data_IF_973388477053
#
_entry.id   IF_973388477053
#
_cell.length_a   1.000
_cell.length_b   1.000
_cell.length_c   1.000
_cell.angle_alpha   90.00
_cell.angle_beta   90.00
_cell.angle_gamma   90.00
#
_symmetry.space_group_name_H-M   'P 1'
#
loop_
_entity.id
_entity.type
_entity.pdbx_description
1 polymer ?
#
# COMPACT_ATOMS: atom_id res chain seq x y z
N UNK A 1 -0.84 -15.38 0.46
CA UNK A 1 -1.01 -14.76 2.21
C UNK A 1 -2.60 -14.44 2.22
N UNK A 2 -3.20 -14.99 2.65
CA UNK A 2 -4.61 -14.67 3.00
C UNK A 2 -5.90 -15.05 2.18
N UNK A 3 -5.05 -15.21 0.60
CA UNK A 3 -6.40 -15.80 -0.55
C UNK A 3 -7.37 -14.55 -0.64
N UNK A 4 -7.23 -12.83 -0.64
CA UNK A 4 -8.58 -12.19 -0.29
C UNK A 4 -6.99 -11.67 -1.55
N UNK A 5 -7.67 -11.33 -2.90
CA UNK A 5 -7.42 -10.32 -4.04
C UNK A 5 -7.57 -8.87 -3.57
N UNK A 6 -6.74 -8.02 -4.02
CA UNK A 6 -7.15 -6.93 -3.65
C UNK A 6 -8.23 -5.55 -3.76
N UNK A 7 -8.48 -6.26 -4.84
CA UNK A 7 -10.09 -5.65 -5.09
C UNK A 7 -11.14 -5.82 -4.23
N UNK A 8 -11.17 -7.07 -3.66
CA UNK A 8 -11.61 -7.31 -2.18
C UNK A 8 -11.91 -6.49 -1.00
N UNK A 9 -10.92 -5.64 -0.98
CA UNK A 9 -10.63 -4.60 0.33
C UNK A 9 -11.05 -3.67 -0.07
N UNK A 10 -11.84 -2.79 -1.50
CA UNK A 10 -12.22 -1.91 -1.85
C UNK A 10 -13.89 -2.25 -1.46
N UNK A 11 -14.11 -3.35 -1.38
CA UNK A 11 -15.49 -3.24 -1.03
C UNK A 11 -15.55 -3.65 0.67
N UNK A 12 -14.33 -3.83 1.44
CA UNK A 12 -14.20 -3.85 2.79
C UNK A 12 -14.08 -2.31 3.18
N UNK A 13 -13.37 -1.64 2.47
CA UNK A 13 -13.35 0.12 2.67
C UNK A 13 -14.70 0.46 2.91
N UNK A 14 -15.38 0.43 1.72
CA UNK A 14 -16.92 0.25 1.91
C UNK A 14 -18.01 -0.13 2.78
N UNK A 15 -18.02 -1.64 2.84
CA UNK A 15 -18.75 -1.99 4.17
C UNK A 15 -18.54 -1.31 5.38
N UNK A 16 -17.14 -0.93 5.57
CA UNK A 16 -17.05 0.04 7.29
C UNK A 16 -16.25 1.03 7.06
N UNK A 17 -16.80 1.82 6.59
CA UNK A 17 -16.32 3.24 5.97
C UNK A 17 -16.19 3.72 7.49
N UNK A 18 -14.91 4.62 7.71
CA UNK A 18 -14.47 4.55 8.70
C UNK A 18 -13.38 4.49 9.93
N UNK A 19 -13.99 2.91 9.83
CA UNK A 19 -13.03 2.06 10.59
C UNK A 19 -11.75 1.72 10.32
N UNK A 20 -11.47 1.80 9.37
CA UNK A 20 -9.55 1.88 8.77
C UNK A 20 -8.98 3.19 9.68
N UNK A 21 -8.11 3.23 10.28
CA UNK A 21 -6.92 4.26 11.19
C UNK A 21 -6.24 4.08 10.86
N UNK A 22 -5.61 3.35 10.39
CA UNK A 22 -3.89 2.83 10.19
C UNK A 22 -4.21 2.03 9.27
N UNK A 23 -2.69 2.14 8.33
CA UNK A 23 -2.56 0.89 7.10
C UNK A 23 -1.26 0.48 6.86
N UNK A 24 -1.06 -0.77 7.03
CA UNK A 24 0.51 -0.94 6.22
C UNK A 24 0.67 -1.15 5.05
N UNK A 25 1.50 -0.55 4.33
CA UNK A 25 1.65 -0.38 2.92
C UNK A 25 2.84 -0.96 1.86
N UNK A 26 2.53 -2.48 2.01
CA UNK A 26 3.59 -3.18 1.41
C UNK A 26 3.27 -3.54 -0.05
N UNK A 27 3.59 -3.86 -0.90
CA UNK A 27 3.42 -4.44 -2.17
C UNK A 27 3.93 -5.89 -2.48
N UNK A 28 3.05 -6.91 -3.55
CA UNK A 28 3.22 -7.66 -3.57
C UNK A 28 3.47 -8.40 -5.20
N UNK A 29 3.87 -9.32 -5.74
CA UNK A 29 3.68 -9.97 -6.99
C UNK A 29 3.43 -11.62 -6.86
N UNK A 30 3.18 -11.86 -7.88
CA UNK A 30 2.78 -13.52 -7.96
C UNK A 30 4.16 -14.40 -8.07
N UNK A 31 5.12 -13.50 -8.78
CA UNK A 31 6.77 -14.00 -9.37
C UNK A 31 7.52 -13.62 -8.36
N UNK A 32 7.44 -12.41 -8.02
CA UNK A 32 8.57 -11.69 -7.07
C UNK A 32 8.36 -12.15 -5.48
N UNK A 33 7.04 -11.83 -5.39
CA UNK A 33 6.06 -12.44 -3.67
C UNK A 33 6.44 -10.40 -3.42
N UNK A 34 7.32 -10.72 -2.20
CA UNK A 34 7.33 -9.58 -1.49
C UNK A 34 8.42 -8.79 -1.79
N UNK A 35 8.96 -9.22 -2.76
CA UNK A 35 10.46 -8.61 -3.16
C UNK A 35 10.28 -7.50 -4.47
N UNK A 36 9.31 -6.84 -3.97
CA UNK A 36 9.07 -5.72 -4.56
C UNK A 36 8.85 -5.09 -4.60
N UNK A 37 8.96 -3.64 -4.39
CA UNK A 37 8.85 -2.11 -4.33
C UNK A 37 7.69 -1.77 -4.69
N UNK A 38 6.91 -0.59 -3.69
CA UNK A 38 5.52 0.05 -4.15
C UNK A 38 5.45 -0.09 -5.30
N UNK A 39 4.05 -0.18 -6.04
CA UNK A 39 4.07 0.10 -7.53
C UNK A 39 4.92 -0.42 -8.36
N UNK A 40 6.00 -1.98 -7.87
CA UNK A 40 6.21 -2.79 -9.36
C UNK A 40 5.43 -4.11 -9.08
N UNK A 41 4.74 -4.24 -7.61
CA UNK A 41 3.91 -4.95 -7.72
C UNK A 41 2.36 -5.26 -8.52
N UNK A 42 1.56 -5.95 -8.00
CA UNK A 42 0.42 -6.44 -8.54
C UNK A 42 -0.95 -5.80 -7.84
N UNK A 43 -0.49 -4.77 -6.93
CA UNK A 43 -1.59 -4.30 -5.77
C UNK A 43 -2.18 -2.94 -6.56
N UNK A 44 -3.47 -2.69 -6.85
CA UNK A 44 -3.74 -1.64 -7.03
C UNK A 44 -3.66 -0.49 -5.70
N UNK A 45 -2.46 0.06 -5.68
CA UNK A 45 -2.53 0.98 -4.50
C UNK A 45 -2.77 2.34 -4.59
N UNK A 46 -2.72 2.71 -5.89
CA UNK A 46 -3.18 4.52 -6.22
C UNK A 46 -5.08 4.48 -5.99
N UNK A 47 -5.82 2.98 -6.20
CA UNK A 47 -7.36 3.40 -5.83
C UNK A 47 -7.31 3.05 -4.68
N UNK A 48 -7.03 1.91 -3.99
CA UNK A 48 -6.89 1.47 -2.49
C UNK A 48 -6.81 3.04 -1.77
N UNK A 49 -5.45 3.64 -1.98
CA UNK A 49 -5.07 5.17 -0.83
C UNK A 49 -6.13 5.55 -1.42
N UNK A 50 -6.56 6.13 -2.64
CA UNK A 50 -7.93 6.87 -2.69
C UNK A 50 -9.34 6.55 -2.13
N UNK A 51 -9.54 5.43 -1.86
CA UNK A 51 -10.56 4.67 -1.59
C UNK A 51 -10.32 5.08 0.59
N UNK A 52 -9.07 4.70 0.90
CA UNK A 52 -8.88 5.01 2.20
C UNK A 52 -9.22 6.85 2.52
N UNK A 53 -8.76 7.44 1.26
CA UNK A 53 -8.68 8.77 1.59
C UNK A 53 -10.14 9.58 1.55
N UNK A 54 -11.08 9.12 0.55
CA UNK A 54 -12.20 9.12 0.39
C UNK A 54 -13.42 8.78 1.43
N UNK A 55 -12.76 7.39 2.62
CA UNK A 55 -12.94 7.11 3.52
C UNK A 55 -12.95 8.57 4.83
N UNK A 56 -12.29 9.55 4.96
CA UNK A 56 -12.03 10.24 5.46
C UNK A 56 -11.52 10.04 7.17
N UNK A 57 -11.23 9.16 7.33
CA UNK A 57 -10.70 8.39 8.87
C UNK A 57 -9.38 7.85 8.78
N UNK A 58 -8.99 7.86 7.74
CA UNK A 58 -7.27 6.91 7.86
C UNK A 58 -6.64 8.13 8.57
N UNK A 59 -5.50 7.63 9.63
CA UNK A 59 -4.28 8.87 10.45
C UNK A 59 -2.96 8.40 9.53
N UNK A 60 -2.75 7.40 9.64
CA UNK A 60 -1.54 6.89 9.50
C UNK A 60 -1.51 5.53 8.31
N UNK A 61 -0.15 6.29 7.54
CA UNK A 61 -0.11 4.83 6.64
C UNK A 61 1.40 4.38 7.38
N UNK A 62 1.68 3.00 7.33
CA UNK A 62 2.68 2.44 7.99
C UNK A 62 3.47 1.76 6.18
N UNK A 63 4.58 2.31 6.19
CA UNK A 63 5.68 1.89 5.04
C UNK A 63 5.97 0.81 5.57
N UNK A 64 6.10 -0.34 4.83
CA UNK A 64 6.43 -1.80 5.19
C UNK A 64 6.81 -2.75 3.71
N UNK A 65 8.48 -2.92 4.63
CA UNK A 65 8.95 -3.92 3.42
C UNK A 65 9.39 -5.22 4.38
N UNK A 66 9.27 -6.09 3.52
CA UNK A 66 8.99 -7.40 4.33
C UNK A 66 10.51 -8.11 3.49
N UNK A 67 10.71 -7.97 2.33
CA UNK A 67 12.30 -8.60 1.54
C UNK A 67 12.89 -7.53 0.72
N UNK A 68 13.76 -7.36 0.69
CA UNK A 68 14.41 -6.71 -0.20
C UNK A 68 16.04 -6.44 -0.53
N UNK A 69 16.29 -7.46 -1.49
CA UNK A 69 17.22 -8.27 -1.95
C UNK A 69 17.89 -7.40 -2.74
N UNK A 70 19.38 -7.44 -2.53
CA UNK A 70 19.99 -6.36 -2.97
C UNK A 70 20.10 -4.64 -2.94
N UNK A 71 19.13 -4.61 -1.71
CA UNK A 71 19.64 -3.00 -0.79
C UNK A 71 19.71 -3.32 0.41
N UNK A 72 20.01 -2.24 1.19
CA UNK A 72 19.73 -2.06 2.61
C UNK A 72 18.89 -2.09 3.74
N UNK A 73 18.20 -2.11 4.22
CA UNK A 73 17.02 -1.98 4.83
C UNK A 73 16.55 -0.28 4.90
N UNK A 74 17.24 0.53 4.83
CA UNK A 74 17.20 2.00 4.93
C UNK A 74 17.38 2.34 3.17
N UNK A 75 17.67 2.18 2.25
CA UNK A 75 17.81 1.91 0.78
C UNK A 75 15.98 1.37 0.71
N UNK A 76 15.57 0.48 1.11
CA UNK A 76 14.43 -0.14 0.52
C UNK A 76 13.59 0.80 1.14
N UNK A 77 13.42 1.31 2.25
CA UNK A 77 12.57 1.90 3.45
C UNK A 77 12.34 3.33 2.61
N UNK A 78 13.21 3.76 1.95
CA UNK A 78 13.49 5.00 1.03
C UNK A 78 12.84 4.81 -0.17
N UNK A 79 13.03 3.99 -0.70
CA UNK A 79 12.24 3.88 -2.04
C UNK A 79 10.67 3.64 -1.80
N UNK A 80 10.31 2.84 -0.92
CA UNK A 80 8.54 2.67 -0.85
C UNK A 80 8.13 4.22 -0.36
N UNK A 81 8.92 4.76 0.55
CA UNK A 81 8.38 6.22 1.32
C UNK A 81 8.26 6.78 0.23
N UNK A 82 9.03 7.01 -0.28
CA UNK A 82 9.28 8.17 -1.97
C UNK A 82 8.16 7.77 -3.03
N UNK A 83 8.08 6.43 -3.01
CA UNK A 83 6.51 6.06 -4.14
C UNK A 83 5.50 6.15 -3.56
N UNK A 84 5.74 6.39 -1.80
CA UNK A 84 4.43 6.38 -2.02
C UNK A 84 3.81 8.05 -1.62
N UNK A 85 4.72 8.60 -1.46
CA UNK A 85 4.69 10.05 -1.45
C UNK A 85 4.24 10.38 -2.96
N UNK A 86 4.82 9.80 -3.69
CA UNK A 86 3.90 10.04 -5.36
C UNK A 86 2.45 10.02 -5.49
N UNK A 87 2.78 8.52 -4.88
CA UNK A 87 0.97 8.02 -5.54
C UNK A 87 0.15 9.30 -4.39
N UNK A 88 0.60 9.46 -3.63
CA UNK A 88 -0.65 10.00 -2.32
C UNK A 88 -0.68 11.68 -3.03
N UNK A 89 0.29 11.68 -3.59
CA UNK A 89 0.28 13.92 -4.13
C UNK A 89 -0.53 13.15 -5.83
N UNK A 90 -0.98 12.42 -6.22
CA UNK A 90 -1.46 11.85 -7.35
C UNK A 90 -3.16 12.01 -7.52
N UNK A 91 -3.18 11.43 -5.87
CA UNK A 91 -4.61 11.46 -5.42
C UNK A 91 -4.70 12.75 -5.06
N UNK A 92 -3.84 13.52 -4.86
CA UNK A 92 -4.20 14.93 -4.37
C UNK A 92 -4.35 15.11 -3.22
N UNK A 93 -3.22 14.35 -2.67
CA UNK A 93 -3.27 14.62 -0.73
C UNK A 93 -1.39 15.01 -0.35
#
# INVERSE_FOLDING_TARGET
HGGIEWRELLRIIDEFPGRIKTAHIKDYSKEKEFNVFLGEGEVGWKELLKKLKDSGKIEWYIVEQEAFKGYTSIEAIKIDFLRLKEIMKEIGQ
#
